data_IF_627556623325
#
_entry.id   IF_627556623325
#
_cell.length_a   1.000
_cell.length_b   1.000
_cell.length_c   1.000
_cell.angle_alpha   90.00
_cell.angle_beta   90.00
_cell.angle_gamma   90.00
#
_symmetry.space_group_name_H-M   'P 1'
#
loop_
_entity.id
_entity.type
_entity.pdbx_description
1 polymer ?
#
# COMPACT_ATOMS: atom_id res chain seq x y z
N UNK A 1 52.62 -32.74 -9.62
CA UNK A 1 51.59 -33.53 -9.43
C UNK A 1 50.66 -32.93 -9.25
N UNK A 2 49.92 -32.37 -9.66
CA UNK A 2 48.41 -31.82 -9.63
C UNK A 2 47.58 -32.29 -9.98
N UNK A 3 46.99 -32.50 -8.39
CA UNK A 3 45.02 -33.65 -8.83
C UNK A 3 44.28 -32.75 -9.29
N UNK A 4 43.44 -32.75 -10.70
CA UNK A 4 42.59 -32.49 -10.88
C UNK A 4 41.42 -33.19 -9.63
N UNK A 5 40.48 -31.76 -9.50
CA UNK A 5 39.36 -32.58 -8.93
C UNK A 5 37.70 -32.54 -10.27
N UNK A 6 37.63 -33.63 -10.04
CA UNK A 6 36.20 -33.82 -10.92
C UNK A 6 35.51 -32.97 -10.83
N UNK A 7 34.44 -32.19 -11.84
CA UNK A 7 33.61 -31.44 -11.89
C UNK A 7 32.53 -32.51 -11.59
N UNK A 8 30.97 -32.15 -10.60
CA UNK A 8 30.38 -32.93 -11.12
C UNK A 8 29.26 -32.20 -12.52
N UNK A 9 28.83 -33.71 -13.14
CA UNK A 9 28.21 -33.21 -14.30
C UNK A 9 27.35 -32.37 -14.69
N UNK A 10 27.09 -31.72 -15.69
CA UNK A 10 25.79 -30.55 -15.97
C UNK A 10 24.34 -30.90 -15.32
N UNK A 11 23.68 -30.68 -14.67
CA UNK A 11 22.35 -31.07 -14.55
C UNK A 11 21.59 -30.06 -15.55
N UNK A 12 21.23 -31.41 -16.84
CA UNK A 12 20.66 -30.74 -18.00
C UNK A 12 18.76 -31.31 -17.46
N UNK A 13 18.27 -29.79 -17.28
CA UNK A 13 17.11 -29.62 -17.10
C UNK A 13 16.54 -29.84 -18.38
N UNK A 14 15.03 -30.52 -18.59
CA UNK A 14 14.38 -31.33 -19.68
C UNK A 14 13.74 -29.63 -20.14
N UNK A 15 13.59 -29.30 -21.20
CA UNK A 15 12.67 -27.95 -21.48
C UNK A 15 11.09 -28.78 -20.90
N UNK A 16 10.27 -28.16 -20.01
CA UNK A 16 8.95 -28.46 -19.96
C UNK A 16 8.45 -27.78 -21.16
N UNK A 17 7.69 -28.91 -22.24
CA UNK A 17 6.87 -28.54 -23.05
C UNK A 17 5.89 -27.35 -22.59
N UNK A 18 5.62 -26.57 -23.42
CA UNK A 18 4.60 -25.18 -23.66
C UNK A 18 3.24 -25.09 -23.42
N UNK A 19 2.78 -26.25 -24.06
CA UNK A 19 1.47 -26.65 -24.55
C UNK A 19 0.90 -27.42 -23.43
N UNK A 20 0.64 -27.40 -22.56
CA UNK A 20 0.12 -28.32 -21.93
C UNK A 20 -0.55 -27.43 -20.74
N UNK A 21 -0.29 -25.69 -20.41
CA UNK A 21 -1.15 -25.04 -19.27
C UNK A 21 -2.28 -23.89 -19.81
N UNK A 22 -1.73 -23.82 -21.50
CA UNK A 22 -2.20 -22.70 -21.36
C UNK A 22 -3.54 -22.41 -21.75
N UNK A 23 -4.64 -23.33 -21.71
CA UNK A 23 -6.04 -23.19 -22.20
C UNK A 23 -6.59 -22.82 -21.22
N UNK A 24 -7.11 -21.56 -20.83
CA UNK A 24 -8.22 -21.04 -19.72
C UNK A 24 -7.69 -20.99 -18.01
N UNK A 25 -7.10 -20.32 -18.06
CA UNK A 25 -6.71 -20.13 -16.78
C UNK A 25 -8.16 -18.85 -16.51
N UNK A 26 -9.31 -19.94 -16.03
CA UNK A 26 -10.56 -19.43 -14.92
C UNK A 26 -10.18 -18.72 -13.96
N UNK A 27 -9.39 -18.68 -12.77
CA UNK A 27 -8.75 -17.93 -11.79
C UNK A 27 -8.81 -16.56 -12.13
N UNK A 28 -9.61 -15.91 -11.26
CA UNK A 28 -9.59 -14.28 -11.28
C UNK A 28 -8.44 -14.03 -10.63
N UNK A 29 -7.88 -12.92 -11.12
CA UNK A 29 -6.28 -13.10 -10.45
C UNK A 29 -6.56 -12.32 -9.36
N UNK A 30 -5.42 -12.91 -8.26
CA UNK A 30 -5.45 -12.31 -6.67
C UNK A 30 -4.94 -10.93 -6.31
N UNK A 31 -5.91 -10.50 -5.64
CA UNK A 31 -5.56 -8.95 -5.41
C UNK A 31 -4.23 -8.83 -5.24
N UNK A 32 -3.56 -7.51 -5.12
CA UNK A 32 -2.14 -7.08 -4.69
C UNK A 32 -2.43 -5.96 -4.12
N UNK A 33 -1.80 -6.48 -3.12
CA UNK A 33 -0.83 -4.68 -2.18
C UNK A 33 0.40 -4.77 -2.56
N UNK A 34 0.44 -3.83 -2.67
CA UNK A 34 1.93 -2.70 -3.49
C UNK A 34 2.51 -1.85 -2.50
N UNK A 35 3.16 -2.08 -1.47
CA UNK A 35 3.81 -0.80 -0.39
C UNK A 35 5.01 -0.45 -1.02
N UNK A 36 5.07 0.87 -1.46
CA UNK A 36 5.82 2.07 -1.85
C UNK A 36 6.24 3.10 -0.95
N UNK A 37 7.81 2.93 -0.29
CA UNK A 37 8.15 3.24 0.56
C UNK A 37 9.91 3.32 0.71
N UNK A 38 10.30 4.09 1.50
CA UNK A 38 11.88 3.96 2.00
C UNK A 38 12.15 2.78 3.15
N UNK A 39 13.11 3.16 3.48
CA UNK A 39 13.98 1.53 4.16
C UNK A 39 13.20 1.19 5.37
N UNK A 40 12.10 2.03 6.01
CA UNK A 40 10.90 1.69 6.68
C UNK A 40 9.79 0.24 6.12
N UNK A 41 10.08 0.27 5.03
CA UNK A 41 9.17 -0.63 4.01
C UNK A 41 9.87 -1.41 3.51
N UNK A 42 11.11 -1.24 3.25
CA UNK A 42 12.09 -2.06 2.47
C UNK A 42 12.39 -3.44 3.46
N UNK A 43 12.55 -2.86 5.39
CA UNK A 43 13.18 -3.29 6.40
C UNK A 43 11.59 -4.18 6.76
N UNK A 44 10.57 -3.69 6.45
CA UNK A 44 9.74 -4.88 7.19
C UNK A 44 9.37 -5.92 6.56
N UNK A 45 9.94 -6.24 5.62
CA UNK A 45 9.91 -7.74 5.36
C UNK A 45 11.36 -8.32 5.64
N UNK A 46 12.71 -7.79 6.35
CA UNK A 46 13.58 -8.39 6.65
C UNK A 46 13.90 -9.41 7.39
N UNK A 47 12.50 -9.43 8.60
CA UNK A 47 12.65 -10.45 9.37
C UNK A 47 11.25 -11.15 9.61
N UNK A 48 10.85 -12.07 9.74
CA UNK A 48 9.42 -12.46 10.67
C UNK A 48 8.54 -11.60 11.42
N UNK A 49 9.26 -10.76 12.39
CA UNK A 49 8.50 -9.99 12.59
C UNK A 49 7.96 -8.73 12.09
N UNK A 50 8.71 -8.60 10.85
CA UNK A 50 8.56 -7.04 10.10
C UNK A 50 6.69 -6.84 9.85
N UNK A 51 6.41 -6.06 9.67
CA UNK A 51 5.35 -5.20 9.56
C UNK A 51 4.54 -6.11 7.83
N UNK A 52 5.38 -5.72 6.64
CA UNK A 52 5.02 -6.72 5.41
C UNK A 52 5.14 -7.92 5.38
N UNK A 53 5.95 -8.17 6.22
CA UNK A 53 6.13 -9.94 6.34
C UNK A 53 4.61 -10.58 7.01
N UNK A 54 4.23 -9.67 8.09
CA UNK A 54 2.82 -10.04 8.87
C UNK A 54 1.67 -9.68 7.86
N UNK A 55 1.74 -8.52 7.11
CA UNK A 55 0.51 -8.26 6.05
C UNK A 55 0.71 -9.78 4.90
N UNK A 56 1.90 -10.19 4.85
CA UNK A 56 1.71 -11.53 4.06
C UNK A 56 1.26 -12.56 4.39
N UNK A 57 1.68 -13.00 5.80
CA UNK A 57 1.17 -14.09 6.52
C UNK A 57 -0.88 -13.66 6.86
N UNK A 58 -0.47 -12.90 6.61
CA UNK A 58 -2.15 -12.51 7.14
C UNK A 58 -3.18 -12.67 6.16
N UNK A 59 -2.53 -12.53 4.81
CA UNK A 59 -3.36 -12.72 3.46
C UNK A 59 -2.81 -13.86 2.67
N UNK A 60 -2.09 -14.85 3.58
CA UNK A 60 -2.13 -16.03 2.93
C UNK A 60 -3.06 -16.61 1.83
N UNK A 61 -2.92 -16.82 0.57
CA UNK A 61 -4.14 -17.64 -0.20
C UNK A 61 -4.77 -16.69 -0.72
N UNK A 62 -4.88 -15.48 -0.12
CA UNK A 62 -5.98 -14.65 -0.30
C UNK A 62 -5.83 -13.25 -1.24
N UNK A 63 -4.42 -12.33 -1.21
CA UNK A 63 -3.83 -11.06 -1.61
C UNK A 63 -2.29 -11.16 -1.57
N UNK A 64 -1.70 -11.12 -2.24
CA UNK A 64 -0.26 -10.73 -2.81
C UNK A 64 0.17 -9.47 -2.06
N UNK A 65 1.47 -9.38 -1.30
CA UNK A 65 1.80 -8.46 -0.80
C UNK A 65 3.33 -8.05 -0.97
N UNK A 66 2.83 -6.82 -1.99
CA UNK A 66 4.11 -6.46 -2.71
C UNK A 66 5.10 -5.53 -2.48
N UNK A 67 6.11 -6.00 -1.34
CA UNK A 67 7.35 -4.60 -0.90
C UNK A 67 8.40 -4.22 -2.43
N UNK A 68 8.27 -2.83 -2.53
CA UNK A 68 8.85 -1.88 -3.44
C UNK A 68 9.32 -0.91 -2.40
N UNK A 69 9.28 -1.05 -1.25
CA UNK A 69 10.61 0.11 -0.52
C UNK A 69 11.63 0.03 -0.60
N UNK A 70 12.66 1.30 -0.68
CA UNK A 70 13.75 1.75 -1.45
C UNK A 70 14.61 2.62 -0.05
N UNK A 71 15.58 1.72 0.47
CA UNK A 71 16.03 2.05 1.71
C UNK A 71 16.82 3.69 0.74
N UNK A 72 16.87 4.48 1.92
CA UNK A 72 17.48 5.73 1.92
C UNK A 72 16.64 6.37 0.87
N UNK A 73 15.31 6.20 0.12
CA UNK A 73 14.58 6.95 -0.96
C UNK A 73 14.13 7.96 0.30
N UNK A 74 13.86 9.43 -0.59
CA UNK A 74 12.79 10.20 -0.53
C UNK A 74 11.90 10.71 -1.44
N UNK A 75 10.34 10.99 -1.22
CA UNK A 75 9.35 11.09 -2.52
C UNK A 75 9.95 11.74 -3.93
N UNK A 76 10.99 12.43 -3.70
CA UNK A 76 11.58 13.14 -4.98
C UNK A 76 11.67 11.90 -5.69
N UNK A 77 12.49 10.72 -4.92
CA UNK A 77 13.37 9.91 -6.28
C UNK A 77 12.24 8.55 -6.08
N UNK A 78 10.95 8.71 -5.65
CA UNK A 78 10.23 7.30 -5.37
C UNK A 78 9.34 7.66 -6.26
N UNK A 79 9.02 9.32 -6.83
CA UNK A 79 8.20 9.64 -7.46
C UNK A 79 8.47 9.18 -9.37
N UNK A 80 9.71 10.24 -9.25
CA UNK A 80 10.95 9.15 -11.03
C UNK A 80 11.01 7.71 -10.69
N UNK A 81 10.99 6.81 -9.75
CA UNK A 81 11.07 5.47 -10.12
C UNK A 81 9.31 4.64 -10.01
N UNK A 82 8.83 5.44 -9.72
CA UNK A 82 7.42 5.28 -10.28
C UNK A 82 6.49 4.74 -11.06
N UNK A 83 7.23 5.42 -12.43
CA UNK A 83 6.55 4.94 -13.73
C UNK A 83 7.18 3.41 -14.26
N UNK A 84 8.42 3.10 -13.59
CA UNK A 84 8.69 1.97 -13.95
C UNK A 84 7.96 0.66 -12.58
N UNK A 85 7.49 1.30 -11.93
CA UNK A 85 7.16 0.36 -10.84
C UNK A 85 6.01 -0.11 -11.35
N UNK A 86 5.38 1.03 -11.92
CA UNK A 86 3.82 0.63 -12.44
C UNK A 86 3.90 0.11 -14.08
N UNK A 87 4.72 -0.11 -14.77
CA UNK A 87 4.54 -0.62 -15.74
C UNK A 87 4.79 -2.11 -15.56
N UNK A 88 5.98 -2.27 -14.60
CA UNK A 88 6.14 -3.54 -14.24
C UNK A 88 4.70 -4.41 -13.91
N UNK A 89 3.96 -3.47 -12.81
CA UNK A 89 2.76 -4.32 -12.02
C UNK A 89 1.59 -4.66 -12.71
N UNK A 90 1.71 -3.09 -13.42
CA UNK A 90 -0.02 -3.16 -14.49
C UNK A 90 0.23 -3.05 -15.58
N UNK A 91 1.65 -3.29 -16.03
CA UNK A 91 2.06 -3.33 -17.59
C UNK A 91 1.81 -1.90 -18.01
N UNK A 92 2.33 -1.89 -19.40
CA UNK A 92 2.51 -0.92 -20.04
C UNK A 92 1.35 0.46 -20.36
N UNK A 93 1.35 1.48 -20.09
CA UNK A 93 -0.10 2.18 -20.49
C UNK A 93 -0.07 2.00 -21.39
N UNK A 94 -1.48 1.82 -22.67
CA UNK A 94 -1.83 2.38 -24.18
C UNK A 94 -0.91 3.66 -24.88
N UNK A 95 -0.39 3.39 -25.69
CA UNK A 95 0.63 4.50 -26.44
C UNK A 95 0.10 5.82 -26.31
N UNK A 96 1.21 6.25 -25.43
CA UNK A 96 0.71 8.19 -25.87
C UNK A 96 1.34 8.17 -26.85
N UNK A 97 1.12 9.19 -27.78
CA UNK A 97 1.30 9.66 -29.16
C UNK A 97 2.57 10.88 -28.42
N UNK A 98 3.87 10.55 -28.65
CA UNK A 98 5.13 11.66 -28.62
C UNK A 98 4.52 12.64 -28.41
N UNK A 99 3.67 13.56 -27.17
CA UNK A 99 4.10 14.66 -27.14
C UNK A 99 4.52 14.68 -25.49
N UNK A 100 5.55 15.55 -25.62
CA UNK A 100 6.76 16.05 -24.46
C UNK A 100 5.63 17.08 -23.75
N UNK A 101 5.36 16.76 -22.95
CA UNK A 101 4.79 17.76 -21.86
C UNK A 101 5.93 18.75 -21.62
N UNK A 102 6.04 19.86 -22.11
CA UNK A 102 6.67 21.40 -21.67
C UNK A 102 5.68 21.78 -20.73
N UNK A 103 6.33 22.14 -19.76
CA UNK A 103 5.41 22.65 -18.29
C UNK A 103 5.09 23.86 -18.66
N UNK A 104 4.19 24.11 -19.26
CA UNK A 104 3.14 25.46 -19.28
C UNK A 104 1.65 25.26 -19.52
N UNK A 105 0.83 25.64 -18.24
CA UNK A 105 -0.77 26.03 -18.60
C UNK A 105 -1.71 25.54 -17.77
N UNK A 106 -1.26 25.93 -16.04
CA UNK A 106 -1.83 26.38 -15.25
C UNK A 106 -2.94 27.46 -15.70
N UNK A 107 -3.50 28.08 -16.04
CA UNK A 107 -4.81 28.96 -16.08
C UNK A 107 -5.99 28.75 -16.49
N UNK A 108 -7.04 28.82 -16.05
CA UNK A 108 -8.87 29.26 -16.60
C UNK A 108 -9.34 28.55 -16.75
N UNK A 109 -10.72 28.40 -15.95
CA UNK A 109 -11.87 27.88 -16.12
C UNK A 109 -12.41 29.20 -16.73
N UNK A 110 -13.68 28.87 -17.72
CA UNK A 110 -15.18 29.65 -17.92
C UNK A 110 -15.61 28.30 -18.20
N UNK A 111 -16.91 28.28 -17.28
CA UNK A 111 -17.93 27.83 -17.73
C UNK A 111 -18.44 28.50 -18.65
N UNK A 112 -19.37 27.27 -19.40
CA UNK A 112 -20.74 27.83 -20.36
C UNK A 112 -21.47 26.47 -20.29
N UNK A 113 -22.60 26.15 -19.74
CA UNK A 113 -23.68 25.41 -19.92
C UNK A 113 -24.25 25.15 -21.03
N UNK A 114 -24.70 24.13 -21.87
CA UNK A 114 -25.80 23.47 -22.38
C UNK A 114 -26.12 22.43 -21.89
N UNK A 115 -27.48 22.32 -21.71
CA UNK A 115 -28.74 21.52 -21.57
C UNK A 115 -28.55 20.93 -22.81
N UNK A 116 -28.92 19.68 -22.98
CA UNK A 116 -29.83 18.81 -23.86
C UNK A 116 -30.29 17.53 -23.26
N UNK A 117 -31.75 17.58 -23.06
CA UNK A 117 -32.30 16.51 -22.56
C UNK A 117 -32.54 15.82 -23.61
N UNK A 118 -32.48 14.34 -23.24
CA UNK A 118 -33.44 13.31 -24.53
C UNK A 118 -33.32 12.09 -23.13
N UNK A 119 -34.67 12.06 -23.43
CA UNK A 119 -36.13 10.96 -22.55
C UNK A 119 -36.16 10.53 -24.19
N UNK A 120 -36.01 8.46 -23.94
CA UNK A 120 -36.72 7.82 -24.28
C UNK A 120 -37.29 6.52 -23.92
N UNK A 121 -37.95 6.23 -23.12
CA UNK A 121 -38.73 4.53 -23.19
C UNK A 121 -37.95 3.20 -22.62
N UNK A 122 -38.46 2.65 -21.43
CA UNK A 122 -38.64 1.22 -21.07
C UNK A 122 -39.10 0.35 -22.21
N UNK A 123 -38.32 -0.45 -22.01
CA UNK A 123 -39.20 -1.53 -22.45
C UNK A 123 -38.84 -2.84 -21.26
N UNK A 124 -39.76 -2.99 -20.65
CA UNK A 124 -39.70 -4.27 -19.91
C UNK A 124 -39.50 -6.27 -20.33
N UNK A 125 -38.77 -6.69 -19.40
CA UNK A 125 -38.63 -7.75 -19.59
C UNK A 125 -38.27 -8.61 -18.08
N UNK A 126 -39.20 -9.08 -17.97
CA UNK A 126 -39.49 -9.77 -16.89
C UNK A 126 -38.96 -11.23 -17.10
N UNK A 127 -37.31 -11.63 -17.12
CA UNK A 127 -37.15 -13.00 -16.84
C UNK A 127 -36.10 -13.47 -15.46
N UNK A 128 -36.66 -13.71 -14.57
CA UNK A 128 -36.60 -14.65 -13.68
C UNK A 128 -34.69 -14.88 -13.15
N UNK A 129 -33.95 -14.62 -12.44
CA UNK A 129 -32.87 -15.70 -12.06
C UNK A 129 -32.03 -15.36 -10.59
N UNK A 130 -32.72 -16.00 -9.57
CA UNK A 130 -31.81 -16.38 -8.62
C UNK A 130 -30.51 -15.68 -8.43
N UNK A 131 -30.32 -14.99 -6.56
CA UNK A 131 -29.50 -14.87 -6.21
C UNK A 131 -28.30 -14.30 -6.92
N UNK A 132 -27.80 -13.03 -7.02
CA UNK A 132 -26.93 -12.27 -7.51
C UNK A 132 -26.53 -11.79 -6.11
N UNK A 133 -25.50 -12.73 -5.24
CA UNK A 133 -25.20 -12.15 -4.08
C UNK A 133 -24.01 -11.25 -4.61
N UNK A 134 -24.06 -9.76 -4.41
CA UNK A 134 -23.55 -8.61 -4.59
C UNK A 134 -22.14 -9.29 -3.91
N UNK A 135 -21.43 -9.48 -5.15
CA UNK A 135 -19.82 -9.47 -4.63
C UNK A 135 -19.39 -8.52 -4.68
N UNK A 136 -18.86 -8.32 -3.16
CA UNK A 136 -18.73 -7.01 -2.13
C UNK A 136 -17.02 -6.74 -3.15
N UNK A 137 -17.42 -5.84 -3.99
CA UNK A 137 -15.83 -6.12 -5.33
C UNK A 137 -14.96 -4.97 -4.60
N UNK A 138 -13.68 -5.98 -4.04
CA UNK A 138 -12.75 -5.19 -3.67
C UNK A 138 -11.49 -5.01 -4.32
N UNK A 139 -11.00 -4.06 -4.11
CA UNK A 139 -10.14 -3.61 -5.35
C UNK A 139 -9.05 -4.50 -5.80
N UNK A 140 -8.58 -4.91 -6.96
CA UNK A 140 -7.91 -5.63 -7.78
C UNK A 140 -6.15 -4.99 -7.04
N UNK A 141 -5.93 -4.18 -7.08
CA UNK A 141 -4.31 -3.57 -6.85
C UNK A 141 -4.60 -2.21 -5.36
N UNK A 142 -4.47 -2.52 -4.64
CA UNK A 142 -4.30 -1.63 -3.65
C UNK A 142 -2.48 -0.98 -3.65
N UNK A 143 -2.40 0.18 -3.33
CA UNK A 143 -1.13 0.54 -3.32
C UNK A 143 -1.13 1.93 -2.29
N UNK A 144 -0.31 1.51 -1.10
CA UNK A 144 0.07 1.97 -0.11
C UNK A 144 1.56 2.91 0.19
N UNK A 145 1.57 4.18 0.04
CA UNK A 145 2.44 4.61 -0.08
C UNK A 145 2.96 5.20 0.79
N UNK A 146 4.32 5.37 1.77
CA UNK A 146 5.37 5.53 2.75
C UNK A 146 6.35 6.35 2.73
N UNK A 147 6.70 7.51 1.76
CA UNK A 147 7.40 8.36 2.07
C UNK A 147 7.22 9.40 2.71
N UNK A 148 8.52 10.02 3.57
CA UNK A 148 8.54 11.17 4.59
C UNK A 148 9.72 11.18 5.50
N UNK A 149 10.12 9.99 5.86
CA UNK A 149 11.31 10.26 7.00
C UNK A 149 12.54 10.44 6.55
N UNK A 150 12.83 10.08 5.33
CA UNK A 150 13.60 10.63 4.57
C UNK A 150 13.76 12.53 4.52
N UNK A 151 12.59 12.81 3.52
CA UNK A 151 12.20 13.92 3.64
C UNK A 151 12.36 14.98 4.60
N UNK A 152 11.80 14.69 5.65
CA UNK A 152 11.78 15.45 6.77
C UNK A 152 13.50 15.79 7.59
N UNK A 153 14.54 15.15 7.12
CA UNK A 153 15.84 15.73 7.11
C UNK A 153 16.13 17.00 7.18
N UNK A 154 16.64 17.31 7.65
CA UNK A 154 17.02 18.93 8.50
C UNK A 154 17.87 18.95 6.97
N UNK A 155 17.75 20.35 6.52
CA UNK A 155 18.44 20.85 5.46
C UNK A 155 19.35 21.49 5.71
N UNK A 156 20.29 20.97 6.44
CA UNK A 156 21.67 22.03 7.25
C UNK A 156 22.32 20.57 8.05
N UNK A 157 21.32 19.48 7.66
CA UNK A 157 21.96 18.50 8.47
C UNK A 157 23.13 17.19 8.10
N UNK A 158 23.25 16.48 8.97
CA UNK A 158 24.45 15.14 8.10
C UNK A 158 23.28 14.44 7.17
N UNK A 159 22.26 14.44 6.77
CA UNK A 159 21.54 13.67 5.98
C UNK A 159 20.74 14.74 5.00
N UNK A 160 21.00 16.07 4.98
CA UNK A 160 20.60 17.30 3.96
C UNK A 160 20.64 16.80 2.44
N UNK A 161 21.06 15.81 2.19
CA UNK A 161 20.72 15.02 0.52
C UNK A 161 19.23 14.32 0.47
N UNK A 162 18.87 14.19 1.37
CA UNK A 162 17.30 13.34 1.87
C UNK A 162 16.39 14.34 1.98
N UNK A 163 17.10 15.51 2.48
CA UNK A 163 15.80 16.70 2.48
C UNK A 163 14.60 16.93 0.66
N UNK A 164 13.49 16.86 1.74
CA UNK A 164 12.82 17.42 0.17
C UNK A 164 11.92 18.59 1.09
N UNK A 165 11.62 19.88 -0.36
CA UNK A 165 10.87 20.96 1.09
C UNK A 165 9.12 20.16 1.16
N UNK A 166 8.84 20.58 2.37
CA UNK A 166 7.38 21.05 2.84
C UNK A 166 6.06 20.39 2.00
N UNK A 167 6.18 21.72 0.76
CA UNK A 167 5.93 21.40 -0.43
C UNK A 167 5.75 20.94 -1.67
N UNK A 168 6.85 20.90 -1.59
CA UNK A 168 7.64 19.65 -3.07
C UNK A 168 7.09 18.39 -2.18
N UNK A 169 7.28 17.61 -0.85
CA UNK A 169 6.55 16.47 -0.33
C UNK A 169 5.41 16.45 -0.83
N UNK A 170 4.56 17.36 -0.50
CA UNK A 170 3.17 17.25 -0.66
C UNK A 170 2.80 17.15 -2.71
N UNK A 171 3.71 17.76 -3.13
CA UNK A 171 3.47 17.69 -4.29
C UNK A 171 3.71 16.63 -4.95
N UNK A 172 4.51 15.94 -4.78
CA UNK A 172 4.96 14.43 -4.73
C UNK A 172 4.38 13.81 -4.43
N UNK A 173 3.71 13.61 -3.02
CA UNK A 173 2.52 12.68 -3.20
C UNK A 173 1.49 12.53 -3.77
N UNK A 174 0.57 14.02 -4.56
CA UNK A 174 -0.09 14.51 -4.82
C UNK A 174 -0.05 13.41 -6.49
N UNK A 175 1.27 14.08 -6.92
CA UNK A 175 1.85 13.51 -8.05
C UNK A 175 1.41 12.15 -8.01
N UNK A 176 1.98 11.02 -7.38
CA UNK A 176 2.11 9.71 -7.01
C UNK A 176 0.64 9.33 -7.35
N UNK A 177 -0.33 9.70 -6.53
CA UNK A 177 -1.73 9.26 -6.56
C UNK A 177 -2.37 9.46 -7.64
N UNK A 178 -2.26 10.66 -8.35
CA UNK A 178 -3.00 10.94 -9.54
C UNK A 178 -2.33 9.84 -11.01
N UNK A 179 -0.81 9.86 -10.98
CA UNK A 179 -0.37 9.12 -12.10
C UNK A 179 -1.14 6.97 -11.48
N UNK A 180 -0.99 6.90 -10.30
CA UNK A 180 -1.75 5.49 -10.30
C UNK A 180 -3.49 5.95 -10.30
N UNK A 181 -3.88 6.80 -10.10
CA UNK A 181 -5.16 6.52 -10.67
C UNK A 181 -5.38 6.64 -11.99
N UNK A 182 -4.66 7.92 -12.83
CA UNK A 182 -4.60 8.01 -14.43
C UNK A 182 -4.17 6.58 -14.81
N UNK A 183 -2.35 5.92 -14.68
CA UNK A 183 -2.13 4.78 -14.87
C UNK A 183 -3.33 3.51 -15.65
N UNK A 184 -4.25 3.45 -14.53
CA UNK A 184 -5.12 2.78 -14.86
C UNK A 184 -6.40 2.77 -16.12
N UNK A 185 -6.60 4.50 -16.12
CA UNK A 185 -7.61 4.89 -17.36
C UNK A 185 -6.74 4.15 -18.29
N UNK A 186 -5.82 4.03 -18.94
CA UNK A 186 -5.15 4.26 -20.34
C UNK A 186 -4.81 2.44 -20.44
N UNK A 187 -5.49 1.96 -19.83
CA UNK A 187 -5.01 -0.01 -19.73
C UNK A 187 -5.69 -0.47 -20.75
N UNK A 188 -5.21 -1.63 -21.72
CA UNK A 188 -5.75 -1.76 -22.45
C UNK A 188 -6.52 -3.18 -21.99
N UNK A 189 -6.70 -3.93 -20.84
CA UNK A 189 -7.04 -4.40 -20.11
C UNK A 189 -8.38 -4.48 -18.97
N UNK A 190 -9.17 -3.37 -19.56
CA UNK A 190 -10.48 -2.68 -18.77
C UNK A 190 -9.71 -2.24 -17.75
N UNK A 191 -10.58 -1.46 -17.03
CA UNK A 191 -10.81 -0.33 -16.22
C UNK A 191 -10.34 -1.35 -14.53
N UNK A 192 -9.40 -1.46 -14.44
CA UNK A 192 -8.89 -2.35 -12.80
C UNK A 192 -9.31 -1.85 -11.96
N UNK A 193 -9.31 -2.30 -10.44
CA UNK A 193 -10.07 -1.49 -9.72
C UNK A 193 -9.13 -1.37 -9.18
N UNK A 194 -8.34 0.07 -8.67
CA UNK A 194 -7.09 0.29 -8.27
C UNK A 194 -8.04 1.13 -6.35
N UNK A 195 -6.97 0.84 -5.21
CA UNK A 195 -6.97 1.37 -4.47
C UNK A 195 -5.86 2.18 -3.82
N UNK A 196 -5.96 3.38 -3.50
CA UNK A 196 -4.47 4.28 -2.63
C UNK A 196 -5.02 4.59 -1.47
N UNK A 197 -3.84 4.76 -0.68
CA UNK A 197 -3.78 5.10 0.84
C UNK A 197 -2.31 5.60 0.59
N UNK A 198 -2.24 6.37 1.54
CA UNK A 198 -0.79 6.82 2.52
C UNK A 198 -0.73 6.60 3.94
N UNK A 199 0.74 6.42 4.17
CA UNK A 199 1.19 6.03 5.26
C UNK A 199 1.86 7.67 5.61
N UNK A 200 1.68 7.67 6.76
CA UNK A 200 2.30 9.39 6.98
C UNK A 200 4.00 8.97 7.76
N UNK A 201 4.94 9.34 7.42
CA UNK A 201 6.39 8.91 7.89
C UNK A 201 6.00 9.12 9.78
N UNK A 202 6.27 7.87 10.08
CA UNK A 202 6.35 7.61 11.29
C UNK A 202 7.42 8.48 12.50
N UNK A 203 6.70 8.52 13.91
CA UNK A 203 7.76 9.34 14.84
C UNK A 203 9.42 9.07 14.94
N UNK A 204 9.85 10.25 15.00
CA UNK A 204 11.50 9.46 15.51
C UNK A 204 12.02 10.08 16.41
N UNK A 205 12.94 9.88 16.99
CA UNK A 205 13.76 10.12 18.46
C UNK A 205 14.53 10.97 17.79
N UNK A 206 13.73 12.46 18.29
CA UNK A 206 14.72 13.80 18.67
C UNK A 206 16.18 13.74 18.92
N UNK A 207 16.66 12.87 19.95
CA UNK A 207 17.85 13.03 20.80
C UNK A 207 18.38 12.36 19.88
N UNK A 208 18.54 10.58 19.25
CA UNK A 208 19.04 9.85 18.87
C UNK A 208 19.70 10.82 17.14
N UNK A 209 18.42 11.26 16.73
CA UNK A 209 18.73 11.83 15.94
C UNK A 209 19.28 13.44 15.44
N UNK A 210 19.80 13.74 16.52
CA UNK A 210 19.71 14.83 16.38
C UNK A 210 21.09 15.55 15.34
N UNK A 211 20.52 16.59 14.86
CA UNK A 211 21.22 17.40 13.93
C UNK A 211 21.02 16.29 12.32
N UNK A 212 20.12 15.38 12.08
CA UNK A 212 19.44 15.14 11.21
C UNK A 212 17.74 15.35 11.28
N UNK A 213 17.10 15.04 12.24
CA UNK A 213 15.48 15.03 12.46
C UNK A 213 15.13 15.70 13.49
N UNK A 214 14.13 16.20 13.29
CA UNK A 214 13.59 16.34 14.83
C UNK A 214 11.89 16.25 14.63
N UNK A 215 11.59 15.68 15.30
CA UNK A 215 10.02 15.05 15.31
C UNK A 215 8.99 15.70 15.75
N UNK A 216 9.06 16.76 16.47
CA UNK A 216 7.87 17.43 17.09
C UNK A 216 7.87 18.97 15.72
N UNK A 217 9.10 19.58 15.76
CA UNK A 217 9.58 20.88 14.84
C UNK A 217 9.55 19.96 13.25
N UNK A 218 9.58 19.31 12.91
CA UNK A 218 10.04 18.72 11.60
C UNK A 218 9.12 17.34 10.87
N UNK A 219 9.15 16.62 11.14
CA UNK A 219 8.51 15.24 11.28
C UNK A 219 6.93 15.08 11.18
N UNK A 220 6.73 15.85 12.10
CA UNK A 220 5.50 16.33 12.11
C UNK A 220 4.37 17.35 11.06
N UNK A 221 5.37 18.05 10.81
CA UNK A 221 5.02 18.81 9.14
C UNK A 221 4.78 17.70 8.09
N UNK A 222 5.73 17.31 8.17
CA UNK A 222 5.31 15.85 7.12
C UNK A 222 4.38 14.70 7.50
N UNK A 223 4.00 14.83 8.39
CA UNK A 223 2.79 14.01 8.51
C UNK A 223 1.41 14.32 8.79
N UNK A 224 1.50 15.56 9.07
CA UNK A 224 0.29 17.21 8.49
C UNK A 224 0.43 17.08 7.52
N UNK A 225 1.20 17.02 6.51
CA UNK A 225 1.12 17.48 5.15
C UNK A 225 0.63 16.01 4.56
N UNK A 226 1.04 15.06 4.92
CA UNK A 226 0.68 13.80 4.14
C UNK A 226 -0.99 13.55 4.42
N UNK A 227 -1.21 13.70 5.48
CA UNK A 227 -2.68 13.60 5.75
C UNK A 227 -3.60 14.62 5.35
N UNK A 228 -3.05 16.01 5.12
CA UNK A 228 -3.72 16.89 4.43
C UNK A 228 -3.93 16.49 2.75
N UNK A 229 -2.84 15.91 2.58
CA UNK A 229 -3.24 15.88 1.35
C UNK A 229 -3.78 14.29 0.80
N UNK A 230 -3.84 13.39 1.89
CA UNK A 230 -5.13 12.17 1.29
C UNK A 230 -6.49 13.01 1.76
N UNK A 231 -6.81 14.14 3.14
CA UNK A 231 -7.73 14.40 3.12
C UNK A 231 -8.09 14.97 1.32
N UNK A 232 -7.27 16.15 0.79
CA UNK A 232 -8.00 16.71 -0.75
C UNK A 232 -7.80 15.71 -1.75
N UNK A 233 -7.43 14.64 -1.51
CA UNK A 233 -7.62 13.78 -3.00
C UNK A 233 -8.71 12.54 -2.09
N UNK A 234 -9.48 12.63 -1.34
CA UNK A 234 -10.12 11.49 -0.84
C UNK A 234 -10.46 10.91 -0.48
N UNK A 235 -8.73 10.29 -0.02
CA UNK A 235 -8.00 8.74 0.10
C UNK A 235 -7.82 8.46 1.51
N UNK A 236 -7.68 6.96 1.80
CA UNK A 236 -7.60 6.42 3.11
C UNK A 236 -5.61 7.23 3.75
N UNK A 237 -5.71 7.41 5.38
CA UNK A 237 -4.43 7.42 5.64
C UNK A 237 -3.76 6.68 6.74
N UNK A 238 -2.78 5.92 6.28
CA UNK A 238 -2.28 5.53 8.10
C UNK A 238 -1.23 6.58 8.92
N UNK A 239 -2.17 6.92 9.82
CA UNK A 239 -1.20 8.12 10.53
C UNK A 239 -0.25 7.36 11.72
N UNK A 240 1.00 6.85 11.31
CA UNK A 240 1.62 6.34 11.68
C UNK A 240 2.24 7.44 12.93
N UNK A 241 2.52 8.50 12.23
CA UNK A 241 2.67 9.42 13.45
C UNK A 241 2.12 9.82 14.88
N UNK A 242 1.02 10.02 14.80
CA UNK A 242 0.31 9.88 16.45
C UNK A 242 -0.12 8.32 16.57
N UNK A 243 -0.81 7.52 15.59
CA UNK A 243 -0.52 6.26 15.71
C UNK A 243 0.34 5.37 17.07
N UNK A 244 1.86 5.67 16.84
CA UNK A 244 2.81 4.99 17.73
C UNK A 244 3.12 5.94 18.75
N UNK A 245 2.82 7.00 18.79
CA UNK A 245 3.09 7.75 20.18
C UNK A 245 2.30 7.79 20.81
N UNK A 246 0.95 7.87 20.66
CA UNK A 246 -0.32 7.96 21.51
C UNK A 246 -0.85 6.42 22.40
N UNK A 247 -0.79 6.40 23.54
CA UNK A 247 -1.20 5.09 24.36
C UNK A 247 -2.14 4.16 23.46
N UNK A 248 -2.14 3.14 23.35
CA UNK A 248 -3.13 2.09 23.07
C UNK A 248 -4.52 2.28 24.12
N UNK A 249 -5.81 2.03 23.26
CA UNK A 249 -6.97 1.94 24.45
C UNK A 249 -6.68 0.69 25.49
N UNK A 250 -6.00 -0.82 25.24
CA UNK A 250 -5.70 -1.35 26.58
C UNK A 250 -4.97 -0.58 27.56
N UNK A 251 -4.12 0.49 27.24
CA UNK A 251 -2.93 0.86 28.25
C UNK A 251 -4.21 1.97 29.01
N UNK A 252 -4.65 2.59 28.74
CA UNK A 252 -6.10 3.49 28.34
C UNK A 252 -6.83 3.40 29.90
N UNK A 253 -7.68 1.86 29.35
CA UNK A 253 -7.92 1.20 30.50
C UNK A 253 -7.33 0.46 31.75
N UNK A 254 -6.15 0.33 31.73
CA UNK A 254 -5.50 -0.16 32.95
C UNK A 254 -5.31 0.86 33.74
N UNK A 255 -5.26 2.06 33.52
CA UNK A 255 -5.06 3.69 34.26
C UNK A 255 -5.89 4.62 34.85
N UNK A 256 -6.91 3.80 34.30
CA UNK A 256 -8.22 4.39 34.77
C UNK A 256 -8.97 3.96 35.95
N UNK A 257 -8.14 2.81 36.69
CA UNK A 257 -8.25 3.14 38.14
C UNK A 257 -7.74 3.26 39.46
N UNK A 258 -7.53 5.36 38.69
CA UNK A 258 -6.45 5.91 39.93
C UNK A 258 -6.74 7.50 39.32
N UNK A 259 -8.03 7.70 40.03
CA UNK A 259 -8.71 9.46 39.84
C UNK A 259 -7.38 9.97 40.41
N UNK A 260 -6.37 10.52 39.95
CA UNK A 260 -5.81 11.99 39.90
C UNK A 260 -5.65 12.13 38.55
N UNK A 261 -6.11 13.79 38.66
CA UNK A 261 -5.88 14.94 38.01
C UNK A 261 -4.38 14.93 37.88
N UNK A 262 -3.34 14.51 37.31
CA UNK A 262 -2.35 15.24 37.31
C UNK A 262 -1.17 14.79 36.06
N UNK A 263 -1.61 15.70 34.88
CA UNK A 263 -0.82 15.57 33.75
C UNK A 263 -0.69 14.13 33.24
N UNK A 264 -0.99 14.15 31.40
CA UNK A 264 -0.40 13.31 30.64
C UNK A 264 0.90 13.36 30.62
N UNK A 265 1.72 12.42 31.27
CA UNK A 265 3.25 11.94 31.50
C UNK A 265 3.53 12.20 29.95
N UNK A 266 4.61 12.83 29.56
CA UNK A 266 5.27 12.58 28.80
C UNK A 266 6.05 11.36 28.61
N UNK A 267 5.29 10.39 28.47
CA UNK A 267 5.59 8.98 28.12
C UNK A 267 6.42 8.37 26.50
N UNK A 268 7.34 9.18 26.49
CA UNK A 268 8.26 9.36 25.34
C UNK A 268 8.80 7.64 25.61
N UNK A 269 8.29 6.31 25.90
CA UNK A 269 8.53 4.91 25.98
C UNK A 269 8.17 3.92 24.97
N UNK A 270 7.64 4.96 23.61
CA UNK A 270 7.68 4.46 22.36
C UNK A 270 8.76 4.67 21.42
N UNK A 271 9.73 5.80 21.91
CA UNK A 271 11.00 5.90 21.42
C UNK A 271 11.38 4.65 21.61
N UNK A 272 11.98 4.09 22.88
CA UNK A 272 12.76 2.64 23.42
C UNK A 272 12.19 1.29 22.16
N UNK A 273 10.58 1.37 22.44
CA UNK A 273 9.83 0.27 22.60
C UNK A 273 9.98 0.06 21.35
N UNK A 274 9.72 1.38 20.04
CA UNK A 274 9.24 1.22 18.65
C UNK A 274 10.18 1.51 18.00
N UNK A 275 11.60 2.09 18.66
CA UNK A 275 12.87 2.30 17.91
C UNK A 275 13.85 2.06 18.12
N UNK A 276 14.44 1.62 17.37
CA UNK A 276 15.87 0.77 17.18
C UNK A 276 17.10 1.73 17.46
N UNK A 277 17.60 2.46 16.35
CA UNK A 277 18.21 3.58 16.27
C UNK A 277 17.58 4.94 16.62
N UNK A 278 16.40 5.08 16.46
CA UNK A 278 15.46 6.35 16.88
C UNK A 278 14.77 6.52 15.17
N UNK A 279 14.83 5.82 14.49
CA UNK A 279 13.67 6.11 13.30
C UNK A 279 13.81 5.06 12.35
N UNK A 280 14.30 3.65 12.57
CA UNK A 280 14.17 2.16 11.97
C UNK A 280 13.44 1.73 13.14
N UNK A 281 12.19 0.50 12.86
CA UNK A 281 11.59 -0.05 13.82
C UNK A 281 12.26 -1.08 14.84
N UNK A 282 11.56 -0.94 15.91
CA UNK A 282 12.32 -2.64 16.48
C UNK A 282 10.83 -3.60 15.86
N UNK A 283 11.14 -5.07 16.34
CA UNK A 283 9.91 -5.97 16.53
C UNK A 283 8.61 -5.31 16.96
N UNK A 284 8.53 -4.61 18.01
CA UNK A 284 7.30 -4.10 18.41
C UNK A 284 6.95 -3.10 18.07
N UNK A 285 8.10 -1.82 17.44
CA UNK A 285 7.92 -1.01 16.42
C UNK A 285 6.73 -1.43 15.44
N UNK A 286 7.26 -2.51 14.51
CA UNK A 286 6.92 -3.02 13.57
C UNK A 286 5.39 -3.26 13.48
N UNK A 287 4.95 -4.56 14.95
CA UNK A 287 3.91 -4.67 15.18
C UNK A 287 3.23 -3.73 15.40
N UNK A 288 3.43 -2.30 15.95
CA UNK A 288 2.33 -1.28 15.99
C UNK A 288 2.16 -0.94 14.59
N UNK A 289 2.97 -0.37 13.73
CA UNK A 289 2.87 0.01 12.51
C UNK A 289 1.70 -1.05 11.78
N UNK A 290 2.09 -2.22 11.53
CA UNK A 290 0.67 -3.34 11.52
C UNK A 290 -0.09 -3.09 11.68
N UNK A 291 -0.56 -2.97 12.97
CA UNK A 291 -1.88 -3.03 13.77
C UNK A 291 -2.43 -1.76 12.96
N UNK A 292 -1.56 -0.61 12.75
CA UNK A 292 -2.45 0.67 12.18
C UNK A 292 -2.42 0.48 10.91
N UNK A 293 -2.11 -0.28 10.26
CA UNK A 293 -2.15 -0.58 8.54
C UNK A 293 -3.31 -1.35 8.32
N UNK A 294 -3.67 -2.47 9.54
CA UNK A 294 -4.47 -3.39 8.85
C UNK A 294 -6.21 -2.32 9.30
N UNK A 295 -5.97 -1.21 10.21
CA UNK A 295 -7.29 -0.93 10.78
C UNK A 295 -7.38 -0.07 9.21
N UNK A 296 -6.78 0.73 8.85
CA UNK A 296 -7.42 0.99 7.63
C UNK A 296 -7.67 0.27 6.37
N UNK A 297 -6.97 -1.11 6.63
CA UNK A 297 -6.80 -2.42 5.49
C UNK A 297 -8.15 -2.51 5.36
N UNK A 298 -8.86 -3.25 7.02
CA UNK A 298 -10.13 -3.68 7.30
C UNK A 298 -11.31 -2.72 6.78
N UNK A 299 -11.08 -1.83 7.46
CA UNK A 299 -12.06 -0.78 7.24
C UNK A 299 -12.55 -0.29 5.72
N UNK A 300 -13.99 -0.57 5.90
CA UNK A 300 -14.94 -0.45 4.74
C UNK A 300 -14.60 1.21 3.87
N UNK A 301 -14.94 0.93 2.20
CA UNK A 301 -14.83 2.35 1.35
C UNK A 301 -15.54 2.86 1.63
N UNK A 302 -16.55 2.82 2.69
CA UNK A 302 -17.75 3.49 2.34
C UNK A 302 -18.52 2.89 3.98
N UNK A 303 -17.53 4.68 4.69
CA UNK A 303 -17.95 4.57 6.07
C UNK A 303 -18.72 5.45 6.08
N UNK A 304 -20.31 5.52 7.27
CA UNK A 304 -20.73 6.36 7.32
C UNK A 304 -20.35 7.96 8.75
N UNK A 305 -19.38 7.49 9.21
CA UNK A 305 -18.11 8.04 9.80
C UNK A 305 -17.02 8.98 9.53
N UNK A 306 -16.92 8.93 8.19
CA UNK A 306 -16.74 10.12 7.21
C UNK A 306 -14.93 9.37 7.01
N UNK A 307 -14.47 8.29 8.12
CA UNK A 307 -13.35 7.88 8.03
C UNK A 307 -13.25 6.65 6.61
N UNK A 308 -12.15 7.28 5.45
CA UNK A 308 -11.77 6.18 4.14
C UNK A 308 -10.91 4.96 4.83
N UNK A 309 -11.62 4.00 4.02
CA UNK A 309 -10.55 2.45 4.14
C UNK A 309 -10.45 1.54 3.27
N UNK A 310 -9.90 1.12 3.13
CA UNK A 310 -9.52 0.11 1.45
C UNK A 310 -10.59 -0.80 1.10
N UNK A 311 -11.13 -1.43 2.30
CA UNK A 311 -12.41 -2.87 1.86
C UNK A 311 -11.38 -4.09 1.76
N UNK A 312 -10.61 -4.21 2.70
CA UNK A 312 -9.49 -5.26 2.08
C UNK A 312 -9.37 -6.35 3.60
N UNK A 313 -10.42 -6.28 4.34
CA UNK A 313 -10.79 -7.22 5.41
C UNK A 313 -10.70 -8.53 4.96
N UNK A 314 -9.64 -9.71 5.17
CA UNK A 314 -9.31 -10.72 4.99
C UNK A 314 -10.86 -11.68 4.58
N UNK A 315 -11.88 -11.73 5.86
CA UNK A 315 -12.62 -12.44 5.28
C UNK A 315 -13.59 -11.91 4.16
N UNK A 316 -13.93 -10.88 3.20
CA UNK A 316 -13.97 -10.60 2.41
C UNK A 316 -12.89 -10.91 0.98
N UNK A 317 -12.02 -11.48 1.31
CA UNK A 317 -11.56 -11.55 -0.41
C UNK A 317 -11.36 -13.08 -0.18
N UNK A 318 -11.35 -13.20 -1.86
CA UNK A 318 -11.58 -15.26 -1.92
C UNK A 318 -10.11 -15.58 -1.70
N UNK A 319 -10.52 -16.81 -1.28
CA UNK A 319 -9.32 -17.74 -0.70
C UNK A 319 -9.15 -18.48 -2.32
N UNK A 320 -7.40 -18.40 -2.55
CA UNK A 320 -6.85 -18.65 -3.74
C UNK A 320 -6.89 -21.23 -3.50
N UNK A 321 -7.49 -21.10 -4.93
CA UNK A 321 -7.52 -22.65 -4.20
C UNK A 321 -8.53 -23.29 -3.16
N UNK A 322 -8.72 -24.53 -3.37
CA UNK A 322 -9.88 -25.37 -2.49
C UNK A 322 -9.15 -25.56 -0.96
N UNK A 323 -9.75 -25.76 0.01
CA UNK A 323 -9.71 -26.13 0.95
C UNK A 323 -8.77 -27.96 0.93
N UNK A 324 -8.01 -28.60 1.55
CA UNK A 324 -7.14 -29.68 1.05
C UNK A 324 -8.37 -31.47 1.40
N UNK A 325 -9.13 -31.13 2.39
CA UNK A 325 -10.34 -31.53 2.68
C UNK A 325 -11.12 -31.49 1.62
N UNK A 326 -11.54 -30.87 0.26
CA UNK A 326 -12.41 -31.14 -0.24
C UNK A 326 -12.14 -31.07 -1.98
N UNK A 327 -10.33 -31.82 -2.36
CA UNK A 327 -9.94 -32.05 -2.63
C UNK A 327 -10.07 -33.75 -3.09
N UNK A 328 -10.67 -33.93 -4.28
CA UNK A 328 -10.63 -35.10 -4.98
C UNK A 328 -8.97 -35.77 -4.95
N UNK A 329 -9.27 -36.87 -3.99
CA UNK A 329 -7.84 -37.30 -4.15
C UNK A 329 -7.13 -38.70 -5.10
N UNK A 330 -8.41 -38.63 -6.37
CA UNK A 330 -8.36 -39.60 -7.25
C UNK A 330 -8.38 -38.25 -8.35
N UNK A 331 -9.12 -37.94 -8.13
CA UNK A 331 -9.21 -36.68 -9.61
C UNK A 331 -9.26 -35.46 -9.37
N UNK A 332 -8.22 -34.78 -8.65
CA UNK A 332 -7.61 -33.80 -7.89
C UNK A 332 -7.86 -32.31 -8.68
N UNK A 333 -7.92 -32.77 -10.46
CA UNK A 333 -7.77 -31.77 -10.92
C UNK A 333 -9.56 -31.32 -11.20
N UNK A 334 -10.51 -31.94 -11.04
CA UNK A 334 -11.92 -31.70 -10.86
C UNK A 334 -12.42 -30.49 -9.99
N UNK A 335 -11.44 -30.90 -8.90
CA UNK A 335 -11.31 -29.94 -7.58
C UNK A 335 -10.90 -28.63 -7.78
N UNK A 336 -10.11 -28.32 -8.55
CA UNK A 336 -9.78 -27.58 -9.37
C UNK A 336 -10.74 -26.29 -10.32
N UNK A 337 -10.69 -27.37 -11.31
CA UNK A 337 -12.13 -26.72 -12.30
C UNK A 337 -13.00 -26.20 -11.54
N UNK A 338 -13.44 -26.43 -10.28
CA UNK A 338 -15.18 -26.15 -9.89
C UNK A 338 -14.22 -24.55 -9.22
N UNK A 339 -13.23 -24.16 -8.99
CA UNK A 339 -12.79 -23.12 -8.44
C UNK A 339 -12.73 -21.88 -9.56
N UNK A 340 -13.04 -21.87 -10.83
CA UNK A 340 -13.00 -20.79 -11.54
C UNK A 340 -14.21 -19.98 -11.42
N UNK A 341 -14.16 -19.18 -10.80
CA UNK A 341 -14.73 -18.13 -10.22
C UNK A 341 -14.13 -16.37 -11.25
#
# INVERSE_FOLDING_TARGET
>A
MEMMVPQPPAITIPPVPSHIYLHHTTLSARPKLILLGDSITELGSSHSQGWVTSLAIRYNRRMDVINRGMNGYNSRWGLAALPLILEEILGAPSHQDDTVVSDECLEKDVIENNDAECEMNANNDQSSSTDKKEMTQHPQYAFLIGYGANDSCLPDGGCSRHHVALDEYASNLTKMIHLIQTWNAYSFSGNKKIAVALLTPPPCDTEKQKGNRDNDKVTRLYAEACRQVASDMGIPVVDAWNGMQLPTIVQSEQQSSTKSSSSFSNNQQWKIDYLSDGLHLTPMGNYRLYELVIEVLDRSMVDGDGNLGMGLAVTNLPRSYPDHSTIDATEPETSFMACAF
#
